data_IF_261699068738
#
_entry.id   IF_261699068738
#
_cell.length_a   1.000
_cell.length_b   1.000
_cell.length_c   1.000
_cell.angle_alpha   90.00
_cell.angle_beta   90.00
_cell.angle_gamma   90.00
#
_symmetry.space_group_name_H-M   'P 1'
#
loop_
_entity.id
_entity.type
_entity.pdbx_description
1 polymer ?
#
# COMPACT_ATOMS: atom_id res chain seq x y z
N UNK A 1 -29.99 -28.31 6.19
CA UNK A 1 -29.27 -27.31 5.57
C UNK A 1 -28.13 -26.11 6.61
N UNK A 2 -26.98 -25.96 5.60
CA UNK A 2 -26.29 -24.91 6.54
C UNK A 2 -26.21 -24.03 5.72
N UNK A 3 -26.49 -23.19 6.44
CA UNK A 3 -26.40 -21.72 5.85
C UNK A 3 -25.10 -20.77 5.80
N UNK A 4 -24.17 -21.34 5.37
CA UNK A 4 -22.91 -20.62 5.35
C UNK A 4 -23.29 -18.55 5.63
N UNK A 5 -23.33 -18.02 6.36
CA UNK A 5 -22.62 -17.16 6.50
C UNK A 5 -21.72 -16.42 5.92
N UNK A 6 -21.71 -16.57 4.56
CA UNK A 6 -20.69 -15.46 3.71
C UNK A 6 -20.93 -14.33 4.72
N UNK A 7 -20.06 -13.70 5.48
CA UNK A 7 -19.80 -12.09 6.14
C UNK A 7 -18.94 -11.50 5.00
N UNK A 8 -20.06 -10.97 3.90
CA UNK A 8 -19.26 -9.79 3.08
C UNK A 8 -18.28 -9.12 3.95
N UNK A 9 -17.36 -9.31 3.73
CA UNK A 9 -16.71 -8.47 4.44
C UNK A 9 -17.31 -6.57 3.63
N UNK A 10 -17.73 -5.98 4.95
CA UNK A 10 -18.06 -4.83 4.59
C UNK A 10 -17.34 -3.71 3.66
N UNK A 11 -17.90 -3.38 2.71
CA UNK A 11 -17.32 -2.80 1.49
C UNK A 11 -16.84 -1.28 2.54
N UNK A 12 -15.45 -1.45 3.29
CA UNK A 12 -14.90 -0.65 3.82
C UNK A 12 -14.61 0.82 3.11
N UNK A 13 -15.13 1.63 2.64
CA UNK A 13 -14.66 2.66 2.50
C UNK A 13 -13.43 3.65 4.08
N UNK A 14 -12.76 2.75 4.55
CA UNK A 14 -12.00 3.23 5.63
C UNK A 14 -11.35 3.97 4.88
N UNK A 15 -11.64 5.18 5.50
CA UNK A 15 -10.50 6.01 5.38
C UNK A 15 -9.41 6.06 6.45
N UNK A 16 -8.57 5.15 5.81
CA UNK A 16 -7.59 4.50 6.35
C UNK A 16 -6.41 5.75 6.84
N UNK A 17 -6.44 5.85 8.11
CA UNK A 17 -5.90 7.19 8.42
C UNK A 17 -4.30 7.04 8.07
N UNK A 18 -3.56 8.07 8.13
CA UNK A 18 -2.18 8.06 7.75
C UNK A 18 -1.41 7.54 8.98
N UNK A 19 -2.26 7.85 10.17
CA UNK A 19 -1.92 7.28 11.49
C UNK A 19 -1.48 6.02 11.82
N UNK A 20 -2.36 5.16 11.02
CA UNK A 20 -2.06 3.43 11.13
C UNK A 20 -1.00 3.35 10.23
N UNK A 21 -0.52 3.67 9.06
CA UNK A 21 0.40 3.90 8.04
C UNK A 21 1.67 3.88 9.16
N UNK A 22 1.74 5.23 10.08
CA UNK A 22 2.78 5.95 10.81
C UNK A 22 3.29 4.88 12.19
N UNK A 23 2.05 5.01 12.74
CA UNK A 23 1.86 3.78 13.99
C UNK A 23 2.50 2.01 13.66
N UNK A 24 2.47 1.53 12.40
CA UNK A 24 3.08 0.44 12.48
C UNK A 24 4.42 0.29 11.57
N UNK A 25 4.52 1.37 10.73
CA UNK A 25 5.36 1.47 10.06
C UNK A 25 7.19 1.20 11.13
N UNK A 26 7.82 0.22 10.35
CA UNK A 26 9.39 0.19 11.02
C UNK A 26 10.76 0.68 10.31
N UNK A 27 10.22 0.30 8.94
CA UNK A 27 11.66 0.38 7.82
C UNK A 27 11.07 0.31 6.36
N UNK A 28 11.48 0.72 5.61
CA UNK A 28 11.66 0.50 4.11
C UNK A 28 12.78 0.52 3.51
N UNK A 29 12.99 -0.72 2.74
CA UNK A 29 13.97 -1.09 1.76
C UNK A 29 13.62 -1.31 0.32
N UNK A 30 14.06 -0.60 -0.23
CA UNK A 30 14.11 0.02 -1.61
C UNK A 30 14.69 -1.63 -2.64
N UNK A 31 14.10 -1.77 -3.05
CA UNK A 31 15.14 -2.59 -4.13
C UNK A 31 16.82 -2.56 -4.42
N UNK A 32 17.19 -3.13 -5.05
CA UNK A 32 18.75 -2.96 -5.01
C UNK A 32 18.97 -2.43 -6.39
N UNK A 33 18.40 -2.80 -7.49
CA UNK A 33 18.43 -2.16 -8.56
C UNK A 33 17.32 -0.93 -8.94
N UNK A 34 18.55 0.04 -9.14
CA UNK A 34 17.58 1.42 -9.50
C UNK A 34 16.83 1.50 -10.31
N UNK A 35 16.58 0.17 -11.22
CA UNK A 35 15.79 0.41 -12.51
C UNK A 35 14.51 0.25 -11.99
N UNK A 36 14.48 -1.14 -10.51
CA UNK A 36 13.15 -1.62 -10.37
C UNK A 36 12.89 -0.76 -9.25
N UNK A 37 11.17 -0.07 -9.37
CA UNK A 37 10.64 0.27 -8.99
C UNK A 37 10.06 -0.22 -7.83
N UNK A 38 10.34 -0.69 -7.08
CA UNK A 38 9.53 -1.69 -6.11
C UNK A 38 10.60 -1.28 -4.91
N UNK A 39 9.67 -1.06 -3.08
CA UNK A 39 10.13 -0.66 -2.02
C UNK A 39 9.77 -1.82 -1.54
N UNK A 40 10.20 -2.51 -0.23
CA UNK A 40 9.81 -3.41 0.68
C UNK A 40 9.43 -3.02 1.84
N UNK A 41 8.32 -2.44 2.54
CA UNK A 41 8.10 -2.05 3.98
C UNK A 41 8.20 -3.25 4.93
N UNK A 42 8.78 -3.13 5.71
CA UNK A 42 8.71 -3.85 6.95
C UNK A 42 7.33 -3.25 8.01
N UNK A 43 7.18 -3.91 8.77
CA UNK A 43 5.81 -3.82 9.75
C UNK A 43 5.96 -4.39 10.86
N UNK A 44 5.35 -4.68 11.96
CA UNK A 44 5.50 -4.72 13.60
C UNK A 44 4.14 -6.48 12.89
N UNK A 45 4.88 -7.11 13.53
CA UNK A 45 3.97 -8.51 13.59
C UNK A 45 3.01 -8.99 14.04
N UNK A 46 1.95 -7.80 14.30
CA UNK A 46 0.98 -7.95 14.62
C UNK A 46 -0.12 -6.71 13.58
N UNK A 47 0.28 -6.44 12.71
CA UNK A 47 -0.33 -5.44 11.44
C UNK A 47 -1.13 -6.10 11.18
N UNK A 48 -1.73 -5.79 10.42
CA UNK A 48 -3.44 -5.83 9.26
C UNK A 48 -2.16 -5.70 8.29
N UNK A 49 -2.00 -6.69 6.93
CA UNK A 49 -0.90 -6.50 6.34
C UNK A 49 -1.73 -5.26 4.99
N UNK A 50 -3.06 -5.95 5.18
CA UNK A 50 -3.77 -5.14 3.96
C UNK A 50 -4.65 -3.70 4.29
N UNK A 51 -4.68 -3.71 5.64
CA UNK A 51 -5.06 -2.25 6.30
C UNK A 51 -3.79 -1.66 5.95
N UNK A 52 -2.61 -1.83 6.20
CA UNK A 52 -1.42 -1.33 6.32
C UNK A 52 -1.08 -0.76 4.61
N UNK A 53 -1.26 -1.89 3.88
CA UNK A 53 -0.83 -1.41 2.44
C UNK A 53 -2.07 -0.89 2.00
N UNK A 54 -3.35 -0.31 2.31
CA UNK A 54 -4.39 0.54 1.96
C UNK A 54 -3.95 2.18 2.54
N UNK A 55 -3.57 2.07 3.82
CA UNK A 55 -3.15 3.34 4.43
C UNK A 55 -1.89 4.13 3.92
N UNK A 56 -0.74 2.88 3.46
CA UNK A 56 0.04 3.31 2.66
C UNK A 56 -0.17 4.03 1.70
N UNK A 57 -1.04 3.52 1.21
CA UNK A 57 -1.30 4.25 -0.27
C UNK A 57 -1.83 5.88 0.12
N UNK A 58 -2.86 5.98 0.47
CA UNK A 58 -3.41 7.37 0.94
C UNK A 58 -2.58 8.37 1.21
N UNK A 59 -1.81 7.60 2.31
CA UNK A 59 -0.29 8.40 2.49
C UNK A 59 0.94 8.74 1.85
N UNK A 60 1.13 8.12 0.64
CA UNK A 60 2.18 8.35 -0.29
C UNK A 60 0.96 9.23 -1.29
N UNK A 61 0.02 9.09 -1.69
CA UNK A 61 -1.12 9.77 -2.50
C UNK A 61 -1.25 11.32 -1.52
N UNK A 62 -1.52 11.42 -0.46
CA UNK A 62 -1.44 12.66 0.33
C UNK A 62 -0.68 13.40 0.27
N UNK A 63 0.58 12.85 0.62
CA UNK A 63 2.00 13.47 0.74
C UNK A 63 2.97 14.18 -0.75
N UNK A 64 2.20 13.73 -1.92
CA UNK A 64 2.29 14.20 -3.31
C UNK A 64 3.56 14.95 -2.94
N UNK A 65 4.77 14.15 -2.73
CA UNK A 65 6.13 14.55 -2.59
C UNK A 65 7.21 13.40 -2.72
N UNK A 66 6.74 12.52 -3.73
CA UNK A 66 7.27 11.38 -4.00
C UNK A 66 7.36 11.65 -5.45
N UNK A 67 8.85 12.06 -6.13
CA UNK A 67 8.58 12.16 -7.80
C UNK A 67 8.68 11.07 -8.40
N UNK A 68 8.37 9.87 -7.96
CA UNK A 68 8.19 8.35 -8.83
C UNK A 68 7.32 8.08 -8.36
N UNK A 69 6.88 7.12 -9.11
CA UNK A 69 6.00 6.04 -9.26
C UNK A 69 6.44 4.35 -8.59
N UNK A 70 5.95 3.91 -7.66
CA UNK A 70 6.79 2.56 -6.72
C UNK A 70 5.56 1.70 -6.33
N UNK A 71 5.86 0.57 -7.04
CA UNK A 71 4.88 -1.11 -6.15
C UNK A 71 5.95 -0.74 -4.60
N UNK A 72 4.81 -0.68 -3.47
CA UNK A 72 5.40 -1.52 -2.30
C UNK A 72 5.00 -2.17 -2.04
N UNK A 73 5.59 -3.48 -1.56
CA UNK A 73 5.44 -4.63 -0.66
C UNK A 73 5.37 -4.23 0.52
N UNK A 74 4.60 -5.14 1.16
CA UNK A 74 4.24 -5.14 2.76
C UNK A 74 4.92 -6.13 3.35
N UNK A 75 5.72 -6.84 4.19
CA UNK A 75 5.77 -7.48 4.95
C UNK A 75 6.05 -7.61 6.69
N UNK A 76 5.55 -8.24 7.50
CA UNK A 76 5.80 -8.14 8.48
C UNK A 76 7.60 -8.68 9.11
N UNK A 77 7.73 -8.86 10.23
CA UNK A 77 9.45 -9.17 10.25
C UNK A 77 9.80 -10.34 10.47
N UNK A 78 8.90 -10.97 10.82
CA UNK A 78 8.80 -13.09 10.86
C UNK A 78 8.05 -13.48 9.37
N UNK A 79 7.48 -12.58 9.42
CA UNK A 79 6.37 -13.47 8.42
C UNK A 79 6.75 -13.17 6.80
N UNK A 80 6.24 -14.35 6.17
CA UNK A 80 5.78 -15.00 4.84
C UNK A 80 4.64 -14.47 3.86
N UNK A 81 4.28 -13.82 4.70
CA UNK A 81 3.08 -13.15 4.16
C UNK A 81 2.99 -11.65 3.62
N UNK A 82 2.75 -11.12 2.34
CA UNK A 82 3.00 -9.75 2.24
C UNK A 82 1.75 -8.84 1.52
N UNK A 83 1.35 -8.27 1.79
CA UNK A 83 0.35 -7.29 0.79
C UNK A 83 1.37 -6.10 0.15
N UNK A 84 0.82 -5.66 -1.04
CA UNK A 84 0.74 -4.84 -1.83
C UNK A 84 0.17 -3.61 -2.34
N UNK A 85 0.75 -2.79 -2.53
CA UNK A 85 0.06 -1.42 -2.98
C UNK A 85 0.77 -0.81 -4.20
N UNK A 86 0.48 -0.13 -5.25
CA UNK A 86 0.90 0.85 -5.98
C UNK A 86 0.72 2.03 -5.92
N UNK A 87 1.82 2.95 -5.68
CA UNK A 87 1.90 4.44 -5.91
C UNK A 87 2.33 4.98 -7.05
N UNK A 88 1.34 5.99 -7.38
CA UNK A 88 1.42 6.38 -8.97
C UNK A 88 1.53 7.83 -8.73
N UNK A 89 2.99 8.55 -8.72
CA UNK A 89 2.76 9.92 -8.66
C UNK A 89 1.79 11.39 -9.87
N UNK A 90 0.81 11.72 -9.34
CA UNK A 90 0.95 12.91 -10.17
C UNK A 90 1.00 13.20 -11.56
N UNK A 91 2.18 12.92 -12.13
CA UNK A 91 2.88 13.40 -13.04
C UNK A 91 2.55 12.45 -14.02
N UNK A 92 2.62 11.40 -13.44
CA UNK A 92 2.06 10.09 -14.34
C UNK A 92 0.98 9.80 -14.64
N UNK A 93 0.28 10.60 -13.55
CA UNK A 93 -1.67 10.05 -13.77
C UNK A 93 -2.31 11.04 -14.64
N UNK A 94 -1.31 12.67 -15.20
CA UNK A 94 -1.87 13.45 -16.17
C UNK A 94 -1.40 12.64 -17.04
N UNK A 95 -0.40 12.41 -17.56
CA UNK A 95 -0.06 11.51 -19.01
C UNK A 95 -0.90 10.46 -18.73
N UNK A 96 -1.25 9.58 -18.08
CA UNK A 96 -2.04 8.52 -18.46
C UNK A 96 -3.56 9.12 -19.07
N UNK A 97 -3.83 9.69 -18.46
CA UNK A 97 -5.62 10.50 -18.49
C UNK A 97 -5.75 11.56 -19.66
N UNK A 98 -4.48 11.56 -20.44
CA UNK A 98 -4.75 12.36 -21.77
C UNK A 98 -4.65 11.57 -22.85
N UNK A 99 -4.24 9.87 -22.49
CA UNK A 99 -4.30 9.19 -23.53
C UNK A 99 -5.99 8.24 -23.77
N UNK A 100 -6.59 8.82 -23.04
CA UNK A 100 -8.20 8.46 -23.36
C UNK A 100 -8.73 9.23 -24.30
N UNK A 101 -9.33 8.55 -25.38
CA UNK A 101 -9.68 9.38 -26.64
C UNK A 101 -10.79 10.03 -26.09
#
# INVERSE_FOLDING_TARGET
MAVTSYSPYPNQKLVQSTQYYQNHFLESIPAPDQNDKQITFIVEDKTDLLVFAQSAEVFWRSASNYPYCFKGTVRTRKGNCFATFNYVADEELDAISELKP
#
